data_IF_371578075245
#
_entry.id   IF_371578075245
#
_cell.length_a   1.000
_cell.length_b   1.000
_cell.length_c   1.000
_cell.angle_alpha   90.00
_cell.angle_beta   90.00
_cell.angle_gamma   90.00
#
_symmetry.space_group_name_H-M   'P 1'
#
loop_
_entity.id
_entity.type
_entity.pdbx_description
1 polymer ?
#
# COMPACT_ATOMS: atom_id res chain seq x y z
N UNK A 1 29.54 -8.23 -92.11
CA UNK A 1 28.60 -9.66 -92.77
C UNK A 1 29.07 -10.34 -91.15
N UNK A 2 27.87 -11.27 -90.81
CA UNK A 2 27.86 -12.48 -89.93
C UNK A 2 27.38 -12.21 -88.16
N UNK A 3 26.17 -12.01 -88.20
CA UNK A 3 25.55 -12.73 -87.28
C UNK A 3 26.16 -14.29 -87.18
N UNK A 4 25.46 -15.21 -85.73
CA UNK A 4 25.22 -14.88 -84.65
C UNK A 4 25.85 -15.91 -83.23
N UNK A 5 25.61 -16.25 -81.97
CA UNK A 5 25.34 -17.21 -81.23
C UNK A 5 25.04 -16.46 -79.42
N UNK A 6 23.93 -16.59 -79.02
CA UNK A 6 23.54 -16.87 -77.96
C UNK A 6 23.95 -17.83 -76.98
N UNK A 7 24.48 -17.89 -75.92
CA UNK A 7 24.03 -18.83 -74.92
C UNK A 7 23.86 -17.95 -73.24
N UNK A 8 22.63 -18.14 -72.43
CA UNK A 8 22.29 -18.17 -71.37
C UNK A 8 23.31 -18.34 -70.17
N UNK A 9 23.37 -18.12 -69.19
CA UNK A 9 23.22 -18.97 -67.92
C UNK A 9 23.01 -17.46 -66.84
N UNK A 10 21.80 -17.82 -66.24
CA UNK A 10 21.06 -17.26 -64.58
C UNK A 10 22.02 -16.74 -63.44
N UNK A 11 21.42 -15.81 -63.11
CA UNK A 11 22.21 -15.47 -62.15
C UNK A 11 21.13 -16.00 -60.83
N UNK A 12 21.65 -15.94 -59.56
CA UNK A 12 20.60 -15.78 -58.69
C UNK A 12 21.39 -14.40 -57.54
N UNK A 13 20.36 -13.38 -57.02
CA UNK A 13 20.82 -12.73 -56.26
C UNK A 13 20.98 -13.02 -54.79
N UNK A 14 21.83 -12.99 -54.08
CA UNK A 14 21.98 -13.13 -52.59
C UNK A 14 21.41 -12.32 -51.74
N UNK A 15 19.61 -12.67 -51.52
CA UNK A 15 19.08 -11.75 -50.22
C UNK A 15 20.07 -12.05 -48.64
N UNK A 16 20.33 -10.85 -48.26
CA UNK A 16 21.10 -10.81 -46.72
C UNK A 16 19.54 -10.79 -45.84
N UNK A 17 19.31 -11.56 -44.95
CA UNK A 17 18.29 -11.29 -44.02
C UNK A 17 18.59 -11.04 -43.16
N UNK A 18 18.97 -9.76 -42.53
CA UNK A 18 19.57 -9.67 -41.38
C UNK A 18 18.41 -10.00 -40.31
N UNK A 19 18.64 -10.82 -39.10
CA UNK A 19 17.40 -11.45 -38.26
C UNK A 19 18.13 -9.96 -37.34
N UNK A 20 17.03 -9.23 -36.88
CA UNK A 20 17.14 -8.35 -35.80
C UNK A 20 16.44 -9.90 -34.44
N UNK A 21 17.53 -10.19 -34.52
CA UNK A 21 17.18 -10.85 -32.69
C UNK A 21 17.12 -9.78 -31.54
N UNK A 22 15.47 -9.34 -31.60
CA UNK A 22 14.97 -8.88 -30.20
C UNK A 22 15.58 -9.10 -28.89
N UNK A 23 16.62 -9.25 -28.28
CA UNK A 23 16.35 -10.03 -26.71
C UNK A 23 15.71 -9.19 -26.05
N UNK A 24 14.48 -9.67 -26.22
CA UNK A 24 13.33 -9.61 -24.97
C UNK A 24 14.04 -9.46 -23.71
N UNK A 25 14.85 -8.61 -23.14
CA UNK A 25 15.58 -8.50 -21.77
C UNK A 25 14.13 -8.29 -20.66
N UNK A 26 13.40 -9.27 -20.28
CA UNK A 26 12.86 -9.20 -19.22
C UNK A 26 12.83 -8.33 -18.25
N UNK A 27 11.72 -7.78 -17.82
CA UNK A 27 11.90 -6.45 -16.91
C UNK A 27 12.25 -7.37 -15.43
N UNK A 28 13.17 -6.32 -15.03
CA UNK A 28 13.52 -6.56 -13.33
C UNK A 28 12.50 -7.61 -12.74
N UNK A 29 12.72 -8.36 -11.49
CA UNK A 29 12.05 -8.35 -11.02
C UNK A 29 11.41 -7.44 -9.95
N UNK A 30 9.95 -6.98 -9.82
CA UNK A 30 9.86 -5.94 -8.58
C UNK A 30 10.04 -5.92 -7.19
N UNK A 31 10.60 -5.03 -6.49
CA UNK A 31 11.30 -4.72 -5.32
C UNK A 31 10.93 -3.87 -4.18
N UNK A 32 10.62 -4.43 -3.15
CA UNK A 32 10.01 -2.88 -1.94
C UNK A 32 11.78 -1.82 -1.67
N UNK A 33 11.35 -0.82 -0.97
CA UNK A 33 12.44 0.02 -1.23
C UNK A 33 13.55 -0.96 0.35
N UNK A 34 15.02 -0.11 0.52
CA UNK A 34 15.93 -1.13 0.37
C UNK A 34 15.55 -1.50 2.43
N UNK A 35 14.66 -0.87 3.15
CA UNK A 35 15.06 -1.37 4.37
C UNK A 35 14.12 -2.29 4.60
N UNK A 36 13.09 -3.29 3.37
CA UNK A 36 12.20 -4.17 3.87
C UNK A 36 13.24 -5.49 3.30
N UNK A 37 14.25 -5.45 3.03
CA UNK A 37 15.71 -6.33 2.78
C UNK A 37 16.11 -6.51 4.12
N UNK A 38 15.75 -5.68 5.13
CA UNK A 38 16.63 -5.84 6.53
C UNK A 38 16.57 -7.30 7.05
N UNK A 39 17.28 -8.12 7.59
CA UNK A 39 17.49 -9.29 8.43
C UNK A 39 16.46 -9.05 9.51
N UNK A 40 16.21 -10.42 10.31
CA UNK A 40 15.87 -10.36 11.57
C UNK A 40 16.21 -9.62 12.53
N UNK A 41 16.53 -9.06 13.21
CA UNK A 41 17.23 -8.28 13.96
C UNK A 41 17.69 -9.56 15.26
N UNK A 42 17.24 -10.38 15.72
CA UNK A 42 17.82 -10.89 16.63
C UNK A 42 16.89 -12.79 16.57
N UNK A 43 17.81 -13.75 16.54
CA UNK A 43 17.14 -14.91 16.71
C UNK A 43 16.62 -15.80 18.40
N UNK A 44 15.99 -15.40 18.60
CA UNK A 44 15.68 -15.83 20.32
C UNK A 44 15.37 -16.99 20.43
N UNK A 45 15.50 -17.84 21.41
CA UNK A 45 15.97 -19.33 21.75
C UNK A 45 15.13 -19.18 23.19
N UNK A 46 14.66 -20.16 23.79
CA UNK A 46 13.60 -20.71 24.90
C UNK A 46 12.42 -20.17 24.66
N UNK A 47 11.87 -21.02 25.69
CA UNK A 47 10.19 -20.94 26.29
C UNK A 47 9.28 -19.96 26.70
N UNK A 48 9.03 -19.22 25.68
CA UNK A 48 8.16 -17.88 25.34
C UNK A 48 6.75 -18.24 25.23
N UNK A 49 5.90 -18.47 25.64
CA UNK A 49 4.19 -18.98 25.53
C UNK A 49 3.59 -18.03 25.37
N UNK A 50 3.92 -17.00 24.21
CA UNK A 50 3.10 -16.19 23.43
C UNK A 50 2.62 -16.76 22.20
N UNK A 51 1.83 -17.56 22.38
CA UNK A 51 1.37 -18.69 21.45
C UNK A 51 0.50 -18.28 20.36
N UNK A 52 0.13 -19.03 19.62
CA UNK A 52 -0.61 -18.55 18.66
C UNK A 52 -1.82 -18.49 18.83
N UNK A 53 -2.36 -17.06 18.92
CA UNK A 53 -3.64 -16.40 19.25
C UNK A 53 -4.81 -16.88 18.43
N UNK A 54 -5.97 -17.57 18.82
CA UNK A 54 -6.81 -18.55 17.94
C UNK A 54 -7.24 -17.99 16.64
N UNK A 55 -6.72 -18.16 15.77
CA UNK A 55 -7.24 -17.65 14.20
C UNK A 55 -8.37 -17.62 14.41
N UNK A 56 -8.35 -16.06 13.69
CA UNK A 56 -9.99 -15.65 13.35
C UNK A 56 -10.99 -16.54 12.18
N UNK A 57 -11.88 -16.97 12.27
CA UNK A 57 -12.42 -17.62 11.17
C UNK A 57 -12.43 -16.44 9.81
N UNK A 58 -11.99 -17.43 8.72
CA UNK A 58 -11.88 -16.83 7.40
C UNK A 58 -14.05 -16.59 6.90
N UNK A 59 -13.54 -15.40 6.18
CA UNK A 59 -14.48 -14.66 6.65
C UNK A 59 -14.64 -14.55 4.86
N UNK A 60 -16.14 -15.77 4.36
CA UNK A 60 -16.40 -16.15 2.98
C UNK A 60 -17.87 -15.19 2.48
N UNK A 61 -18.69 -14.83 4.08
CA UNK A 61 -19.97 -14.09 3.81
C UNK A 61 -20.00 -13.23 2.53
N UNK A 62 -20.74 -12.10 2.32
CA UNK A 62 -21.19 -11.38 1.68
C UNK A 62 -20.60 -10.00 2.17
N UNK A 63 -20.14 -9.70 1.70
CA UNK A 63 -19.42 -8.25 1.49
C UNK A 63 -20.25 -6.63 2.33
N UNK A 64 -21.44 -7.32 2.72
CA UNK A 64 -22.37 -6.50 3.19
C UNK A 64 -22.06 -5.67 4.72
N UNK A 65 -21.38 -4.56 4.44
CA UNK A 65 -21.23 -3.71 5.64
C UNK A 65 -22.09 -2.62 5.76
N UNK A 66 -22.46 -2.01 7.28
CA UNK A 66 -23.14 -0.52 7.58
C UNK A 66 -21.83 0.29 7.61
N UNK A 67 -22.17 1.13 6.53
CA UNK A 67 -21.18 2.30 6.97
C UNK A 67 -21.30 2.71 8.56
N UNK A 68 -19.84 3.67 9.18
CA UNK A 68 -20.15 4.39 10.00
C UNK A 68 -20.98 5.75 9.81
N UNK A 69 -20.53 5.78 9.08
CA UNK A 69 -21.56 7.57 8.03
C UNK A 69 -23.15 7.17 8.06
N UNK A 70 -23.78 5.94 7.83
CA UNK A 70 -24.74 5.66 7.81
C UNK A 70 -26.42 6.87 8.68
N UNK A 71 -27.21 7.66 7.69
CA UNK A 71 -27.32 8.50 8.04
C UNK A 71 -26.78 9.61 7.68
N UNK A 72 -25.50 10.17 7.31
CA UNK A 72 -25.47 11.59 7.13
C UNK A 72 -25.43 11.85 5.73
N UNK A 73 -25.56 12.86 5.66
CA UNK A 73 -25.66 13.97 4.37
C UNK A 73 -24.98 13.34 3.33
N UNK A 74 -24.45 14.12 2.43
CA UNK A 74 -23.68 13.82 1.29
C UNK A 74 -22.00 14.36 1.47
N UNK A 75 -21.86 15.12 2.38
CA UNK A 75 -20.77 15.50 2.87
C UNK A 75 -19.86 13.98 3.73
N UNK A 76 -21.50 13.04 4.42
CA UNK A 76 -20.80 11.85 5.07
C UNK A 76 -19.51 12.02 6.47
N UNK A 77 -19.92 12.87 6.84
CA UNK A 77 -18.90 13.27 8.26
C UNK A 77 -19.79 13.29 9.65
N UNK A 78 -21.03 12.78 9.30
CA UNK A 78 -21.78 12.77 10.75
C UNK A 78 -21.58 11.12 10.97
N UNK A 79 -20.95 10.76 12.29
CA UNK A 79 -20.71 9.36 12.86
C UNK A 79 -21.91 9.02 13.48
N UNK A 80 -22.49 8.03 12.80
CA UNK A 80 -23.78 7.16 13.68
C UNK A 80 -22.81 5.94 14.72
N UNK A 81 -22.93 6.19 15.95
CA UNK A 81 -21.76 5.33 16.85
C UNK A 81 -22.22 3.98 16.69
N UNK A 82 -24.10 3.42 16.28
CA UNK A 82 -24.62 2.71 16.61
C UNK A 82 -24.18 1.69 15.30
N UNK A 83 -23.99 2.21 13.92
CA UNK A 83 -23.75 1.96 12.62
C UNK A 83 -22.38 1.43 12.81
N UNK A 84 -21.09 2.17 13.69
CA UNK A 84 -20.18 2.36 14.01
C UNK A 84 -19.44 0.73 14.38
N UNK A 85 -20.79 0.59 16.07
CA UNK A 85 -20.61 -0.81 16.50
C UNK A 85 -20.71 -1.55 15.65
N UNK A 86 -21.82 -2.07 14.90
CA UNK A 86 -22.42 -3.24 14.27
C UNK A 86 -21.48 -3.43 13.20
N UNK A 87 -21.05 -2.32 12.51
CA UNK A 87 -19.56 -2.59 11.55
C UNK A 87 -18.32 -3.26 12.29
N UNK A 88 -17.99 -2.92 13.40
CA UNK A 88 -17.23 -3.04 14.24
C UNK A 88 -17.23 -5.09 14.47
N UNK A 89 -18.00 -5.31 14.62
CA UNK A 89 -18.68 -6.52 15.43
C UNK A 89 -18.81 -7.52 14.39
N UNK A 90 -19.40 -6.83 12.97
CA UNK A 90 -19.38 -7.52 11.49
C UNK A 90 -17.79 -8.13 11.08
N UNK A 91 -17.10 -6.43 11.55
CA UNK A 91 -15.89 -7.13 10.41
C UNK A 91 -14.88 -7.44 11.70
N UNK A 92 -15.23 -8.33 12.84
CA UNK A 92 -14.41 -8.33 13.57
C UNK A 92 -13.10 -9.49 13.79
N UNK A 93 -13.85 -9.98 12.68
CA UNK A 93 -12.59 -11.61 12.32
C UNK A 93 -11.61 -10.98 10.96
N UNK A 94 -12.04 -9.95 10.16
CA UNK A 94 -11.20 -9.78 9.42
C UNK A 94 -9.92 -8.55 9.96
N UNK A 95 -10.33 -7.83 11.20
CA UNK A 95 -9.74 -6.80 11.62
C UNK A 95 -8.90 -7.53 12.48
N UNK A 96 -9.23 -8.90 13.03
CA UNK A 96 -8.23 -9.59 13.64
C UNK A 96 -7.14 -10.03 13.15
N UNK A 97 -7.26 -10.46 11.76
CA UNK A 97 -6.45 -10.82 10.39
C UNK A 97 -5.27 -10.32 10.37
N UNK A 98 -5.99 -8.76 10.27
CA UNK A 98 -5.11 -7.78 10.13
C UNK A 98 -4.33 -7.32 11.26
N UNK A 99 -4.84 -6.96 12.02
CA UNK A 99 -4.22 -6.77 13.27
C UNK A 99 -2.79 -7.68 13.50
N UNK A 100 -3.69 -8.79 13.61
CA UNK A 100 -2.59 -10.75 14.00
C UNK A 100 -1.94 -10.33 12.84
N UNK A 101 -1.63 -10.37 11.84
CA UNK A 101 -0.37 -10.48 10.47
C UNK A 101 0.48 -9.33 11.13
N UNK A 102 0.06 -7.90 11.01
CA UNK A 102 1.45 -7.18 11.17
C UNK A 102 1.76 -7.36 12.37
N UNK A 103 1.42 -7.45 13.69
CA UNK A 103 1.86 -7.95 14.78
C UNK A 103 2.87 -9.23 14.85
N UNK A 104 2.57 -10.40 14.44
CA UNK A 104 3.51 -11.21 14.26
C UNK A 104 4.09 -11.18 13.50
N UNK A 105 4.66 -10.61 12.58
CA UNK A 105 5.38 -10.25 11.41
C UNK A 105 6.34 -9.50 12.11
N UNK A 106 5.97 -8.38 13.03
CA UNK A 106 6.76 -7.18 13.78
C UNK A 106 7.48 -8.18 14.77
N UNK A 107 7.09 -9.20 15.67
CA UNK A 107 7.25 -9.88 16.49
C UNK A 107 8.38 -10.35 15.67
N UNK A 108 8.30 -11.38 14.87
CA UNK A 108 9.20 -12.19 14.14
C UNK A 108 10.23 -11.43 13.74
N UNK A 109 10.07 -10.04 12.97
CA UNK A 109 11.18 -9.88 12.52
C UNK A 109 12.14 -9.04 13.32
N UNK A 110 11.86 -9.35 14.91
CA UNK A 110 12.46 -8.21 16.07
C UNK A 110 13.12 -9.86 16.43
N UNK A 111 12.67 -10.84 16.92
CA UNK A 111 13.06 -12.01 17.72
C UNK A 111 13.06 -13.02 17.60
N UNK A 112 13.10 -13.19 16.23
CA UNK A 112 13.21 -14.90 14.82
C UNK A 112 12.66 -15.92 15.69
N UNK A 113 11.72 -15.80 16.22
CA UNK A 113 10.79 -16.95 16.95
C UNK A 113 9.95 -17.73 16.52
N UNK A 114 9.95 -19.06 15.46
CA UNK A 114 9.61 -19.62 14.68
C UNK A 114 7.76 -20.32 14.76
N UNK A 115 7.62 -19.35 16.12
CA UNK A 115 5.87 -19.84 16.15
C UNK A 115 5.22 -18.43 15.91
N UNK A 116 5.69 -17.57 15.88
CA UNK A 116 5.43 -16.50 15.43
C UNK A 116 5.58 -16.08 13.62
N UNK A 117 6.16 -16.89 13.12
CA UNK A 117 5.74 -16.59 11.67
C UNK A 117 5.17 -18.38 11.38
N UNK A 118 4.99 -19.40 11.94
CA UNK A 118 4.05 -20.17 11.56
C UNK A 118 2.77 -19.57 11.86
N UNK A 119 2.25 -19.29 12.78
CA UNK A 119 1.48 -18.88 12.99
C UNK A 119 0.88 -17.55 12.30
N UNK A 120 1.51 -17.13 11.51
CA UNK A 120 1.25 -15.91 10.79
C UNK A 120 1.08 -16.27 9.41
N UNK A 121 1.75 -17.62 8.84
CA UNK A 121 1.31 -18.18 7.20
C UNK A 121 0.20 -19.41 7.85
N UNK A 122 0.08 -20.04 8.78
CA UNK A 122 -0.98 -20.62 9.42
C UNK A 122 -2.37 -19.95 9.11
N UNK A 123 -2.49 -19.18 9.49
CA UNK A 123 -3.57 -17.86 9.26
C UNK A 123 -3.84 -17.36 8.04
N UNK A 124 -2.62 -16.67 7.17
CA UNK A 124 -3.08 -16.69 5.82
C UNK A 124 -3.29 -17.56 4.98
N UNK A 125 -2.60 -18.84 5.51
CA UNK A 125 -3.06 -20.30 4.16
C UNK A 125 -4.36 -20.59 4.73
N UNK A 126 -5.30 -20.37 6.07
CA UNK A 126 -6.44 -21.20 6.59
C UNK A 126 -7.59 -20.10 5.23
N UNK A 127 -6.77 -18.94 5.53
CA UNK A 127 -7.47 -17.73 5.15
C UNK A 127 -7.53 -18.19 3.05
N UNK A 128 -6.29 -18.04 3.01
CA UNK A 128 -6.62 -18.43 1.07
C UNK A 128 -6.94 -19.42 0.78
N UNK A 129 -7.11 -20.81 1.69
CA UNK A 129 -7.13 -21.71 0.97
C UNK A 129 -9.12 -22.00 1.29
N UNK A 130 -10.06 -21.09 1.85
CA UNK A 130 -10.94 -20.57 2.35
C UNK A 130 -11.82 -19.70 1.31
N UNK A 131 -10.78 -18.95 0.09
CA UNK A 131 -10.85 -18.21 -0.79
C UNK A 131 -12.06 -16.84 0.11
N UNK A 132 -11.44 -16.44 1.13
CA UNK A 132 -11.83 -15.48 2.00
C UNK A 132 -11.59 -14.25 1.25
N UNK A 133 -12.86 -13.09 1.85
CA UNK A 133 -12.67 -11.72 1.11
C UNK A 133 -13.42 -12.17 -0.63
N UNK A 134 -13.44 -13.12 -0.86
CA UNK A 134 -13.50 -12.95 -2.09
C UNK A 134 -15.12 -12.28 -3.06
N UNK A 135 -16.33 -12.65 -1.72
CA UNK A 135 -17.56 -12.59 -2.54
C UNK A 135 -18.19 -11.08 -3.51
N UNK A 136 -19.08 -11.47 -4.47
CA UNK A 136 -18.71 -10.27 -5.37
C UNK A 136 -20.34 -9.98 -4.93
N UNK A 137 -21.21 -10.02 -3.82
CA UNK A 137 -21.46 -9.72 -3.30
C UNK A 137 -21.37 -8.60 -2.46
N UNK A 138 -21.51 -7.55 -2.90
CA UNK A 138 -20.96 -6.25 -1.91
C UNK A 138 -21.82 -4.64 -2.08
N UNK A 139 -21.30 -3.94 -0.82
CA UNK A 139 -21.46 -2.67 -1.10
C UNK A 139 -19.93 -1.81 -1.23
N UNK A 140 -19.96 -1.11 -0.96
CA UNK A 140 -19.18 0.35 -0.88
C UNK A 140 -18.01 0.05 0.86
N UNK A 141 -18.21 -0.29 1.66
CA UNK A 141 -18.01 -0.71 2.82
C UNK A 141 -17.32 -2.37 2.68
N UNK A 142 -17.87 -3.31 2.00
CA UNK A 142 -17.41 -4.42 1.47
C UNK A 142 -16.50 -3.97 1.22
N UNK A 143 -16.22 -3.27 -0.47
CA UNK A 143 -14.89 -3.93 -0.89
C UNK A 143 -13.47 -2.86 -0.32
N UNK A 144 -14.03 -1.97 0.48
CA UNK A 144 -13.47 -0.98 1.01
C UNK A 144 -12.29 -1.80 2.36
N UNK A 145 -13.18 -2.99 2.85
CA UNK A 145 -12.74 -4.17 3.94
C UNK A 145 -11.94 -5.21 3.26
N UNK A 146 -12.34 -5.11 1.93
CA UNK A 146 -11.52 -6.28 0.71
C UNK A 146 -9.92 -5.54 0.59
N UNK A 147 -9.94 -4.49 0.25
CA UNK A 147 -8.53 -3.49 -0.22
C UNK A 147 -7.80 -3.26 0.88
N UNK A 148 -8.33 -2.71 2.31
CA UNK A 148 -8.03 -2.54 3.42
C UNK A 148 -7.36 -3.75 4.05
N UNK A 149 -7.81 -4.92 3.80
CA UNK A 149 -7.26 -6.36 4.70
C UNK A 149 -6.16 -7.22 3.44
N UNK A 150 -6.31 -7.08 2.45
CA UNK A 150 -5.31 -7.18 1.34
C UNK A 150 -4.07 -6.22 1.67
N UNK A 151 -4.37 -4.74 2.16
CA UNK A 151 -2.90 -4.05 1.74
C UNK A 151 -2.36 -4.16 3.47
N UNK A 152 -2.99 -4.50 4.02
CA UNK A 152 -2.36 -4.77 5.29
C UNK A 152 -1.71 -6.04 5.75
N UNK A 153 -1.88 -7.01 4.80
CA UNK A 153 -1.58 -8.58 4.92
C UNK A 153 -0.42 -8.23 3.84
N UNK A 154 -0.63 -8.03 2.51
CA UNK A 154 0.15 -8.16 1.58
C UNK A 154 1.55 -7.15 2.03
N UNK A 155 1.43 -6.01 2.69
CA UNK A 155 2.82 -5.02 3.19
C UNK A 155 3.32 -5.78 4.37
N UNK A 156 2.82 -6.19 5.21
CA UNK A 156 3.18 -7.23 6.30
C UNK A 156 3.83 -8.40 5.60
N UNK A 157 3.49 -9.25 4.43
CA UNK A 157 4.27 -10.26 4.36
C UNK A 157 5.33 -9.72 3.39
N UNK A 158 5.50 -8.62 2.55
CA UNK A 158 6.88 -8.11 1.80
C UNK A 158 7.86 -8.58 2.81
N UNK A 159 8.05 -7.74 4.12
CA UNK A 159 8.89 -7.92 4.93
C UNK A 159 9.05 -9.42 5.46
N UNK A 160 8.52 -10.65 5.07
CA UNK A 160 8.82 -11.83 5.23
C UNK A 160 9.49 -12.24 3.96
N UNK A 161 9.00 -11.78 2.88
CA UNK A 161 9.06 -12.25 1.30
C UNK A 161 10.40 -11.80 0.92
N UNK A 162 11.60 -10.54 1.61
CA UNK A 162 12.30 -10.39 1.11
C UNK A 162 13.21 -9.65 2.05
N UNK A 163 13.19 -9.86 3.50
CA UNK A 163 14.25 -10.19 4.04
C UNK A 163 15.13 -11.09 3.96
N UNK A 164 16.79 -10.34 3.98
CA UNK A 164 17.90 -11.78 3.59
C UNK A 164 18.20 -13.02 5.01
N UNK A 165 17.20 -12.93 5.62
CA UNK A 165 16.97 -13.61 6.44
C UNK A 165 16.49 -14.91 6.27
N UNK A 166 15.68 -14.93 4.83
CA UNK A 166 15.05 -15.89 3.99
C UNK A 166 13.87 -16.77 4.98
N UNK A 167 13.67 -16.30 5.57
CA UNK A 167 12.05 -16.96 6.58
C UNK A 167 11.35 -17.70 5.53
N UNK A 168 10.94 -17.33 4.41
CA UNK A 168 10.28 -18.43 3.81
C UNK A 168 11.05 -19.56 3.07
N UNK A 169 12.02 -19.61 3.18
CA UNK A 169 12.90 -21.02 2.31
C UNK A 169 11.98 -22.01 2.70
N UNK A 170 11.76 -22.46 3.98
CA UNK A 170 11.11 -23.57 4.52
C UNK A 170 9.94 -23.45 4.24
N UNK A 171 9.47 -22.70 3.94
CA UNK A 171 7.33 -22.78 3.83
C UNK A 171 6.97 -22.44 2.29
N UNK A 172 7.80 -22.79 1.17
CA UNK A 172 7.34 -22.19 -0.04
C UNK A 172 6.08 -23.04 -0.34
N UNK A 173 5.40 -24.06 0.04
CA UNK A 173 3.82 -24.09 -0.39
C UNK A 173 2.79 -23.09 -0.07
N UNK A 174 3.33 -22.95 1.32
CA UNK A 174 2.13 -21.86 1.92
C UNK A 174 2.55 -20.54 1.65
N UNK A 175 4.08 -19.87 0.94
CA UNK A 175 3.81 -19.27 0.22
C UNK A 175 3.08 -18.86 -1.03
N UNK A 176 3.76 -19.47 -1.43
CA UNK A 176 2.66 -20.09 -3.25
C UNK A 176 1.19 -19.58 -2.34
N UNK A 177 0.88 -20.71 -2.00
CA UNK A 177 -0.69 -20.41 -1.82
C UNK A 177 -1.53 -18.94 -1.52
N UNK A 178 -0.72 -18.21 -0.36
CA UNK A 178 -0.86 -16.87 -0.18
C UNK A 178 -0.96 -15.65 -0.97
N UNK A 179 0.28 -16.09 -1.99
CA UNK A 179 0.87 -15.02 -2.88
C UNK A 179 -0.79 -15.17 -4.37
N UNK A 180 -0.97 -16.33 -4.24
CA UNK A 180 -1.79 -16.70 -5.62
C UNK A 180 -3.24 -16.08 -4.75
N UNK A 181 -3.36 -16.24 -3.88
CA UNK A 181 -4.28 -15.67 -3.16
C UNK A 181 -4.52 -13.98 -3.19
N UNK A 182 -3.54 -13.40 -2.69
CA UNK A 182 -3.20 -11.98 -2.83
C UNK A 182 -3.13 -11.37 -3.96
N UNK A 183 -2.74 -12.49 -4.99
CA UNK A 183 -2.47 -11.71 -6.71
C UNK A 183 -4.06 -11.83 -7.18
N UNK A 184 -5.20 -12.93 -6.76
CA UNK A 184 -6.78 -12.90 -6.85
C UNK A 184 -7.31 -11.77 -6.63
N UNK A 185 -7.23 -11.56 -4.94
CA UNK A 185 -7.96 -10.38 -4.46
C UNK A 185 -7.37 -9.07 -5.10
N UNK A 186 -6.13 -9.18 -5.42
CA UNK A 186 -5.51 -7.59 -6.07
C UNK A 186 -6.27 -7.75 -7.42
N UNK A 187 -6.57 -8.64 -8.28
CA UNK A 187 -7.52 -8.56 -9.14
C UNK A 187 -8.97 -7.94 -9.20
N UNK A 188 -9.69 -8.52 -8.32
CA UNK A 188 -10.86 -8.06 -7.48
C UNK A 188 -10.60 -6.79 -7.11
N UNK A 189 -9.65 -6.15 -6.44
CA UNK A 189 -9.62 -4.96 -6.06
C UNK A 189 -9.60 -4.02 -7.36
N UNK A 190 -8.70 -4.48 -8.21
CA UNK A 190 -8.99 -3.52 -9.65
C UNK A 190 -9.98 -3.40 -10.14
N UNK A 191 -10.80 -4.91 -10.21
CA UNK A 191 -12.26 -4.61 -10.74
C UNK A 191 -13.05 -3.75 -9.91
N UNK A 192 -12.99 -3.94 -8.37
CA UNK A 192 -13.96 -2.62 -7.49
C UNK A 192 -13.75 -1.79 -7.89
N UNK A 193 -12.35 -1.33 -8.33
CA UNK A 193 -11.66 0.74 -8.24
C UNK A 193 -11.59 1.48 -9.40
N UNK A 194 -11.34 0.61 -10.53
CA UNK A 194 -10.80 0.51 -12.20
C UNK A 194 -12.14 1.49 -12.14
N UNK A 195 -11.45 2.39 -13.32
CA UNK A 195 -12.46 3.81 -14.41
C UNK A 195 -13.39 4.16 -13.35
N UNK A 196 -13.25 4.92 -12.26
CA UNK A 196 -14.22 5.36 -11.32
C UNK A 196 -14.24 7.06 -11.87
N UNK A 197 -14.99 7.61 -12.02
CA UNK A 197 -14.95 9.11 -12.24
C UNK A 197 -14.98 9.92 -11.66
N UNK A 198 -13.57 10.57 -11.94
CA UNK A 198 -13.17 11.88 -11.00
C UNK A 198 -13.57 12.11 -9.04
N UNK A 199 -15.15 12.46 -9.20
CA UNK A 199 -16.06 12.71 -8.34
C UNK A 199 -16.11 11.98 -7.35
N UNK A 200 -15.82 10.49 -8.01
CA UNK A 200 -16.07 9.44 -6.89
C UNK A 200 -14.35 8.93 -6.89
N UNK A 201 -13.68 9.43 -7.05
CA UNK A 201 -11.87 8.90 -6.94
C UNK A 201 -11.81 10.01 -5.62
N UNK A 202 -11.39 9.27 -4.73
CA UNK A 202 -11.26 9.81 -2.93
C UNK A 202 -10.12 9.00 -2.86
N UNK A 203 -9.26 9.29 -1.30
CA UNK A 203 -8.94 8.43 -0.74
C UNK A 203 -8.54 6.71 -0.65
N UNK A 204 -10.32 6.51 -0.41
CA UNK A 204 -10.47 4.98 -0.67
C UNK A 204 -9.24 4.57 -2.35
N UNK A 205 -9.87 5.03 -3.00
CA UNK A 205 -9.09 4.59 -4.42
C UNK A 205 -7.73 4.78 -4.16
N UNK A 206 -6.86 5.71 -3.57
CA UNK A 206 -5.65 5.86 -3.04
C UNK A 206 -5.11 4.27 -2.19
N UNK A 207 -5.73 4.22 -1.38
CA UNK A 207 -5.72 3.17 -0.14
C UNK A 207 -5.92 1.82 -1.09
N UNK A 208 -6.39 1.82 -2.36
CA UNK A 208 -7.02 0.38 -2.72
C UNK A 208 -5.80 0.43 -3.66
N UNK A 209 -4.82 1.07 -4.57
CA UNK A 209 -3.64 1.40 -5.44
C UNK A 209 -2.27 1.09 -4.25
N UNK A 210 -2.48 1.47 -2.47
CA UNK A 210 -1.61 0.42 -2.06
C UNK A 210 -1.33 -0.96 -2.06
N UNK A 211 -2.53 -1.15 -1.52
CA UNK A 211 -2.93 -2.54 -1.47
C UNK A 211 -2.72 -3.44 -2.57
N UNK A 212 -2.65 -2.23 -3.83
CA UNK A 212 -2.44 -3.27 -4.95
C UNK A 212 -0.94 -3.50 -5.81
N UNK A 213 -0.43 -2.29 -5.80
CA UNK A 213 1.33 -2.31 -5.77
C UNK A 213 1.92 -3.11 -4.69
N UNK A 214 1.72 -3.10 -3.35
CA UNK A 214 2.30 -3.82 -1.90
C UNK A 214 2.06 -5.52 -2.86
N UNK A 215 0.74 -5.80 -3.22
CA UNK A 215 0.82 -7.32 -3.79
C UNK A 215 0.88 -7.45 -5.32
N UNK A 216 1.68 -6.55 -5.70
CA UNK A 216 2.15 -6.06 -7.42
C UNK A 216 4.18 -6.50 -6.79
N UNK A 217 4.46 -6.16 -5.86
CA UNK A 217 5.40 -6.26 -5.73
C UNK A 217 6.05 -7.43 -4.89
N UNK A 218 5.23 -8.23 -3.68
CA UNK A 218 4.66 -9.99 -3.19
C UNK A 218 5.08 -10.67 -4.35
N UNK A 219 4.43 -10.71 -5.72
CA UNK A 219 3.85 -11.61 -6.46
C UNK A 219 4.51 -11.25 -7.48
N UNK A 220 5.48 -10.29 -7.90
CA UNK A 220 6.08 -9.51 -9.04
C UNK A 220 5.24 -9.81 -10.21
N UNK A 221 4.25 -8.91 -10.24
CA UNK A 221 2.73 -8.79 -10.97
C UNK A 221 3.04 -7.64 -11.48
N UNK A 222 3.60 -7.12 -12.80
CA UNK A 222 3.89 -5.78 -13.35
C UNK A 222 2.62 -5.22 -13.56
N UNK A 223 1.38 -5.77 -14.67
CA UNK A 223 0.24 -5.35 -14.63
C UNK A 223 -0.50 -4.99 -13.41
N UNK A 224 -0.19 -5.33 -12.40
CA UNK A 224 -0.93 -4.39 -10.97
C UNK A 224 -0.19 -3.51 -10.43
N UNK A 225 1.27 -3.62 -10.57
CA UNK A 225 1.94 -2.45 -10.49
C UNK A 225 1.71 -1.51 -11.40
N UNK A 226 1.82 -1.42 -12.58
CA UNK A 226 0.89 -0.71 -13.76
C UNK A 226 -0.51 0.11 -13.14
N UNK A 227 -1.29 -0.60 -12.64
CA UNK A 227 -2.49 -0.22 -12.47
C UNK A 227 -2.39 0.65 -11.17
N UNK A 228 -1.12 0.53 -10.04
CA UNK A 228 -1.44 1.53 -8.77
C UNK A 228 -0.61 2.82 -9.45
N UNK A 229 0.30 2.49 -10.28
CA UNK A 229 0.81 4.05 -10.46
C UNK A 229 -0.12 4.44 -11.33
N UNK A 230 -1.25 4.26 -12.11
CA UNK A 230 -1.84 4.79 -13.42
C UNK A 230 -3.51 5.32 -12.08
N UNK A 231 -3.22 4.65 -10.74
CA UNK A 231 -3.95 5.37 -9.90
C UNK A 231 -3.99 6.38 -8.87
N UNK A 232 -2.77 6.16 -8.73
CA UNK A 232 -1.71 7.30 -7.93
C UNK A 232 -1.92 8.53 -8.81
N UNK A 233 -1.52 8.39 -9.96
CA UNK A 233 -1.35 9.73 -10.96
C UNK A 233 -3.27 10.16 -11.01
N UNK A 234 -4.07 9.26 -11.11
CA UNK A 234 -5.23 9.81 -10.95
C UNK A 234 -5.77 10.47 -9.89
N UNK A 235 -4.70 10.10 -9.02
CA UNK A 235 -5.02 10.73 -7.49
C UNK A 235 -4.69 12.34 -7.20
N UNK A 236 -2.99 11.85 -7.67
CA UNK A 236 -2.37 13.19 -7.43
C UNK A 236 -2.15 14.60 -8.56
N UNK A 237 -3.17 14.07 -9.76
CA UNK A 237 -3.96 14.74 -10.41
C UNK A 237 -5.06 15.69 -10.10
N UNK A 238 -5.18 15.30 -8.86
CA UNK A 238 -6.68 16.34 -8.00
C UNK A 238 -6.01 17.12 -7.14
N UNK A 239 -4.89 17.05 -7.11
CA UNK A 239 -4.20 18.03 -6.35
C UNK A 239 -4.41 19.49 -6.84
N UNK A 240 -4.75 20.42 -5.97
CA UNK A 240 -5.62 21.90 -6.87
C UNK A 240 -3.63 22.46 -6.48
N UNK A 241 -3.76 23.53 -7.13
CA UNK A 241 -2.71 24.71 -6.85
C UNK A 241 -2.15 25.04 -5.64
N UNK A 242 -3.27 24.82 -5.03
CA UNK A 242 -3.02 25.55 -3.41
C UNK A 242 -2.50 24.13 -2.16
N UNK A 243 -3.16 22.82 -2.74
CA UNK A 243 -2.46 21.26 -2.01
C UNK A 243 -3.81 20.54 -1.69
N UNK A 244 -5.07 20.99 -1.85
CA UNK A 244 -5.94 20.54 -1.55
C UNK A 244 -6.42 19.57 -2.73
N UNK A 245 -7.13 18.27 -2.00
CA UNK A 245 -7.74 17.49 -2.55
C UNK A 245 -9.48 17.57 -2.99
N UNK A 246 -10.12 18.00 -4.05
CA UNK A 246 -11.68 18.55 -3.75
C UNK A 246 -12.56 17.32 -3.26
N UNK A 247 -12.04 15.66 -3.13
CA UNK A 247 -12.91 14.97 -3.06
C UNK A 247 -12.89 15.12 -1.60
N UNK A 248 -12.03 15.48 -0.53
CA UNK A 248 -11.73 15.75 0.65
C UNK A 248 -12.13 16.90 1.40
N UNK A 249 -12.06 17.88 0.61
CA UNK A 249 -13.01 19.13 0.85
C UNK A 249 -14.30 18.87 1.41
N UNK A 250 -14.82 17.79 0.67
CA UNK A 250 -16.36 17.95 0.62
C UNK A 250 -16.93 17.24 1.90
N UNK A 251 -15.54 17.22 2.78
CA UNK A 251 -15.58 15.85 3.82
C UNK A 251 -15.99 17.31 5.01
N UNK A 252 -16.31 18.38 4.99
CA UNK A 252 -16.70 19.41 5.21
C UNK A 252 -15.78 19.61 6.67
N UNK A 253 -16.25 19.24 8.06
CA UNK A 253 -15.10 19.78 9.07
C UNK A 253 -14.30 18.29 9.09
N UNK A 254 -14.22 17.43 8.67
CA UNK A 254 -13.38 16.32 8.59
C UNK A 254 -12.14 16.53 7.54
N UNK A 255 -12.68 17.94 6.45
CA UNK A 255 -11.46 18.03 5.42
C UNK A 255 -9.74 17.59 5.81
N UNK A 256 -9.50 18.28 6.74
CA UNK A 256 -8.10 18.44 7.16
C UNK A 256 -7.51 17.01 7.56
N UNK A 257 -8.48 16.05 8.01
CA UNK A 257 -8.18 14.60 8.72
C UNK A 257 -8.04 13.76 7.27
N UNK A 258 -9.06 14.23 6.52
CA UNK A 258 -8.71 13.01 5.24
C UNK A 258 -7.78 13.54 4.22
N UNK A 259 -7.43 14.87 4.28
CA UNK A 259 -6.52 14.96 3.80
C UNK A 259 -5.27 14.27 4.08
N UNK A 260 -4.84 14.62 4.92
CA UNK A 260 -4.01 13.51 5.87
C UNK A 260 -4.00 12.03 5.95
N UNK A 261 -5.00 11.67 5.32
CA UNK A 261 -5.41 10.38 5.52
C UNK A 261 -5.46 9.74 4.00
N UNK A 262 -5.51 10.20 3.02
CA UNK A 262 -4.71 10.66 1.83
C UNK A 262 -3.53 10.12 1.68
N UNK A 263 -2.38 10.83 2.22
CA UNK A 263 -0.79 10.91 2.28
C UNK A 263 -0.31 9.21 2.35
N UNK A 264 -0.91 8.91 3.24
CA UNK A 264 -0.18 7.59 3.73
C UNK A 264 0.17 6.61 2.34
N UNK A 265 -1.02 5.82 1.91
CA UNK A 265 -0.78 5.22 0.38
C UNK A 265 -0.40 6.00 -0.76
N UNK A 266 -0.10 6.96 -0.67
CA UNK A 266 -0.12 7.75 -1.86
C UNK A 266 1.27 8.17 -1.70
N UNK A 267 2.11 8.34 -0.30
CA UNK A 267 3.81 8.21 -0.40
C UNK A 267 4.20 6.80 -0.33
N UNK A 268 3.53 5.55 0.35
CA UNK A 268 3.95 4.53 0.14
C UNK A 268 4.08 4.32 -1.59
N UNK A 269 2.96 4.12 -2.14
CA UNK A 269 3.17 4.35 -3.83
C UNK A 269 4.22 4.70 -4.73
N UNK A 270 4.29 6.18 -4.26
CA UNK A 270 5.79 7.21 -4.92
C UNK A 270 6.54 6.06 -4.34
N UNK A 271 7.11 5.77 -3.19
CA UNK A 271 8.00 5.22 -2.46
C UNK A 271 8.40 4.22 -3.31
N UNK A 272 7.11 2.85 -3.45
CA UNK A 272 7.74 2.08 -4.37
C UNK A 272 7.83 1.79 -5.68
N UNK A 273 7.40 3.17 -6.35
CA UNK A 273 7.20 3.07 -7.26
C UNK A 273 8.95 3.56 -7.62
N UNK A 274 9.50 4.19 -7.29
CA UNK A 274 10.56 5.19 -7.39
C UNK A 274 11.43 3.80 -7.43
N UNK A 275 12.00 2.55 -6.60
CA UNK A 275 13.10 1.98 -6.29
C UNK A 275 12.38 1.10 -7.73
N UNK A 276 11.53 0.77 -8.51
CA UNK A 276 11.13 0.35 -9.44
C UNK A 276 11.44 1.17 -11.13
N UNK A 277 11.90 2.36 -10.54
CA UNK A 277 12.19 2.77 -12.07
C UNK A 277 11.12 3.84 -12.05
N UNK A 278 10.44 3.85 -11.70
CA UNK A 278 8.94 5.14 -11.97
C UNK A 278 9.52 6.23 -10.77
N UNK A 279 9.60 7.49 -11.31
CA UNK A 279 9.56 8.18 -10.90
C UNK A 279 8.37 9.37 -10.79
N UNK A 280 7.71 8.97 -9.09
CA UNK A 280 6.29 10.05 -9.38
C UNK A 280 6.70 11.14 -8.58
N UNK A 281 7.56 11.90 -8.45
CA UNK A 281 7.98 13.00 -7.28
C UNK A 281 7.07 14.13 -8.02
N UNK A 282 6.96 14.16 -9.39
CA UNK A 282 7.45 15.46 -9.99
C UNK A 282 5.61 15.61 -10.65
N UNK A 283 5.22 14.49 -10.61
CA UNK A 283 3.20 14.32 -11.29
C UNK A 283 2.50 15.30 -10.52
N UNK A 284 1.95 16.21 -11.67
CA UNK A 284 1.59 17.49 -11.26
C UNK A 284 2.42 18.72 -10.85
N UNK A 285 3.24 19.03 -11.01
CA UNK A 285 4.21 20.07 -10.95
C UNK A 285 4.31 19.62 -9.19
N UNK A 286 4.95 18.39 -8.46
CA UNK A 286 5.28 18.23 -7.52
C UNK A 286 3.79 18.03 -6.59
N UNK A 287 3.07 17.06 -7.40
CA UNK A 287 1.64 17.66 -6.25
C UNK A 287 1.38 16.65 -4.93
N UNK A 288 2.65 15.59 -4.53
CA UNK A 288 2.70 15.29 -3.45
C UNK A 288 2.94 16.12 -2.25
N UNK A 289 4.23 16.23 -2.64
CA UNK A 289 4.73 17.25 -1.97
C UNK A 289 3.94 18.33 -1.62
N UNK A 290 3.59 19.17 -2.42
CA UNK A 290 2.19 20.07 -2.30
C UNK A 290 1.18 19.59 -1.12
N UNK A 291 0.78 19.14 -1.39
CA UNK A 291 -0.49 17.87 -0.53
C UNK A 291 0.22 17.66 0.86
N UNK A 292 1.25 17.13 0.93
CA UNK A 292 1.61 17.60 2.46
C UNK A 292 2.09 18.21 2.88
N UNK A 293 2.66 19.05 2.49
CA UNK A 293 2.93 20.76 3.32
C UNK A 293 2.12 21.62 2.96
N UNK A 294 0.68 21.40 2.58
CA UNK A 294 -1.09 21.81 2.67
C UNK A 294 -1.42 21.19 3.86
N UNK A 295 -0.87 19.98 4.32
CA UNK A 295 -1.60 19.21 5.84
C UNK A 295 -0.52 19.63 6.49
N UNK A 296 0.54 19.84 6.44
CA UNK A 296 1.59 20.15 7.71
C UNK A 296 0.86 21.71 8.26
N UNK A 297 0.47 22.55 6.94
CA UNK A 297 0.26 24.03 7.08
C UNK A 297 -0.73 23.73 7.70
N UNK A 298 -2.21 23.21 7.58
CA UNK A 298 -2.98 22.73 8.11
C UNK A 298 -2.81 21.94 9.63
N UNK A 299 -1.83 21.84 9.75
CA UNK A 299 -2.24 20.88 11.20
C UNK A 299 -1.43 22.18 12.49
N UNK A 300 -0.72 23.06 11.93
CA UNK A 300 0.02 24.39 12.66
C UNK A 300 -1.55 24.99 12.58
N UNK A 301 -2.28 25.42 11.74
CA UNK A 301 -2.84 26.48 11.61
C UNK A 301 -4.02 26.32 10.58
N UNK A 302 -5.17 25.45 11.52
CA UNK A 302 -6.51 24.83 11.16
C UNK A 302 -7.15 25.60 10.45
N UNK A 303 -7.22 27.24 10.95
CA UNK A 303 -8.02 27.85 10.01
C UNK A 303 -8.10 28.02 8.40
N UNK A 304 -6.41 27.46 7.76
CA UNK A 304 -6.37 27.79 6.34
C UNK A 304 -7.46 26.56 6.03
N UNK A 305 -8.02 25.67 6.00
CA UNK A 305 -8.69 24.56 5.88
C UNK A 305 -10.34 25.24 6.53
N UNK A 306 -10.50 26.34 7.33
CA UNK A 306 -11.85 26.60 7.62
C UNK A 306 -11.96 28.10 6.34
N UNK A 307 -11.17 28.64 5.97
CA UNK A 307 -11.24 29.52 4.85
C UNK A 307 -11.73 28.72 3.72
N UNK A 308 -11.16 27.44 3.50
CA UNK A 308 -11.47 27.13 2.23
C UNK A 308 -12.57 26.57 1.99
N UNK A 309 -13.51 26.07 2.89
CA UNK A 309 -14.75 25.29 3.16
C UNK A 309 -15.62 25.52 4.04
N UNK A 310 -15.30 26.92 4.75
CA UNK A 310 -16.43 27.52 5.46
C UNK A 310 -16.55 26.36 6.58
N UNK A 311 -16.09 25.86 7.08
CA UNK A 311 -15.97 24.14 8.32
C UNK A 311 -15.03 24.66 9.43
N UNK A 312 -14.83 24.89 10.89
CA UNK A 312 -14.46 24.69 11.48
C UNK A 312 -13.86 23.16 11.56
N UNK A 313 -12.53 22.73 11.81
CA UNK A 313 -11.81 21.42 11.61
C UNK A 313 -11.77 20.60 12.75
N UNK A 314 -12.22 19.49 12.84
CA UNK A 314 -12.55 18.18 13.82
C UNK A 314 -10.88 18.16 13.73
N UNK A 315 -10.24 18.15 14.86
CA UNK A 315 -8.77 17.95 14.54
C UNK A 315 -8.12 16.61 15.62
N UNK A 316 -9.74 15.73 15.75
CA UNK A 316 -9.38 14.84 16.95
C UNK A 316 -8.42 13.28 16.25
N UNK A 317 -8.39 13.25 14.79
CA UNK A 317 -7.69 12.33 14.08
C UNK A 317 -6.42 12.89 14.22
N UNK A 318 -6.23 14.32 13.98
CA UNK A 318 -4.48 14.81 14.16
C UNK A 318 -4.26 15.09 14.67
N UNK A 319 -4.51 14.35 16.55
CA UNK A 319 -3.79 14.03 17.25
C UNK A 319 -3.18 13.01 17.70
N UNK A 320 -3.65 11.93 17.12
CA UNK A 320 -2.81 10.77 16.85
C UNK A 320 -1.37 10.31 16.00
N UNK A 321 -0.17 10.58 16.36
CA UNK A 321 0.89 10.37 16.12
C UNK A 321 0.80 9.45 15.46
N UNK A 322 0.69 8.13 15.07
CA UNK A 322 0.53 7.01 13.63
C UNK A 322 -0.60 7.55 12.74
N UNK A 323 -1.18 8.66 12.26
CA UNK A 323 -1.28 9.13 11.68
C UNK A 323 -0.44 9.90 10.44
N UNK A 324 0.31 10.05 11.02
CA UNK A 324 1.63 10.78 10.67
C UNK A 324 2.50 9.78 9.96
N UNK A 325 2.48 8.65 10.05
CA UNK A 325 3.28 7.50 9.27
C UNK A 325 3.86 7.37 7.96
N UNK A 326 2.82 8.45 7.02
CA UNK A 326 3.46 8.93 5.64
C UNK A 326 4.41 9.72 5.94
N UNK A 327 4.87 10.57 7.24
CA UNK A 327 6.84 11.36 7.05
C UNK A 327 7.31 10.08 6.64
N UNK A 328 7.30 9.05 6.86
CA UNK A 328 8.62 7.98 6.44
C UNK A 328 8.94 8.04 5.12
N UNK A 329 8.09 7.29 4.07
CA UNK A 329 8.46 7.71 3.04
C UNK A 329 8.29 8.43 2.42
N UNK A 330 7.79 10.07 2.85
CA UNK A 330 7.12 11.44 2.59
C UNK A 330 8.74 11.98 2.42
N UNK A 331 9.16 11.84 3.84
CA UNK A 331 10.86 12.10 3.98
C UNK A 331 12.14 11.40 3.61
N UNK A 332 11.86 10.36 2.88
CA UNK A 332 12.67 9.40 2.11
C UNK A 332 12.94 10.07 0.77
N UNK A 333 11.28 10.31 -0.20
CA UNK A 333 10.94 10.77 -1.05
C UNK A 333 11.97 12.28 -1.15
N UNK A 334 11.38 12.83 -0.55
CA UNK A 334 11.77 14.50 -0.66
C UNK A 334 12.95 14.83 0.77
N UNK A 335 13.35 15.61 0.77
CA UNK A 335 14.10 16.67 1.58
C UNK A 335 13.37 17.09 2.35
N UNK A 336 12.56 16.64 3.79
CA UNK A 336 12.29 17.11 4.93
C UNK A 336 12.70 18.74 5.25
N UNK A 337 12.00 19.73 6.00
CA UNK A 337 12.72 20.83 6.13
C UNK A 337 13.11 20.33 7.86
N UNK A 338 14.00 20.98 8.56
CA UNK A 338 14.33 20.87 10.16
C UNK A 338 13.57 20.00 11.26
N UNK A 339 12.36 21.06 11.05
CA UNK A 339 11.22 21.26 11.67
C UNK A 339 10.33 20.02 11.93
N UNK A 340 10.11 19.63 9.99
CA UNK A 340 8.96 18.56 9.91
C UNK A 340 10.22 17.05 10.46
N UNK A 341 11.10 17.56 10.16
CA UNK A 341 12.14 16.04 10.53
C UNK A 341 12.20 15.83 12.07
N UNK A 342 12.31 17.04 13.15
CA UNK A 342 11.99 16.78 14.36
C UNK A 342 10.84 16.50 14.84
N UNK A 343 9.59 17.23 13.98
CA UNK A 343 8.39 16.49 14.38
C UNK A 343 8.39 14.90 14.02
N UNK A 344 8.96 14.75 13.38
CA UNK A 344 8.62 13.46 12.63
C UNK A 344 9.24 12.43 13.71
N UNK A 345 10.36 13.03 13.91
CA UNK A 345 11.09 11.98 15.47
C UNK A 345 10.84 12.26 16.77
N UNK A 346 9.90 12.70 17.22
CA UNK A 346 8.59 13.21 18.39
C UNK A 346 7.33 11.87 18.25
N UNK A 347 6.99 12.14 17.22
CA UNK A 347 6.21 10.93 16.68
C UNK A 347 6.49 9.47 16.36
N UNK A 348 8.08 9.63 16.48
CA UNK A 348 8.28 7.91 15.85
C UNK A 348 8.40 7.51 17.28
N UNK A 349 8.17 5.53 16.98
CA UNK A 349 8.15 5.14 15.83
C UNK A 349 6.61 4.94 15.47
N UNK A 350 6.45 4.82 14.16
CA UNK A 350 5.24 4.32 13.53
C UNK A 350 4.98 2.99 13.22
N UNK A 351 4.13 2.72 13.82
CA UNK A 351 3.33 1.25 13.86
C UNK A 351 2.29 1.17 13.62
N UNK A 352 1.70 1.09 12.61
CA UNK A 352 0.40 0.93 11.27
C UNK A 352 0.53 -0.94 10.94
N UNK A 353 -0.99 -1.10 11.31
CA UNK A 353 -1.57 -2.43 10.82
C UNK A 353 -1.42 -2.24 9.06
N UNK A 354 -1.81 -1.04 8.52
CA UNK A 354 -2.77 -1.52 7.06
C UNK A 354 -1.57 -0.80 6.27
N UNK A 355 -0.04 -0.28 6.82
CA UNK A 355 1.02 -0.58 6.26
C UNK A 355 1.93 -0.87 6.07
N UNK A 356 1.75 -2.24 7.11
CA UNK A 356 2.86 -3.77 7.12
C UNK A 356 3.56 -3.74 8.87
N UNK A 357 3.36 -2.94 9.39
CA UNK A 357 3.71 -2.59 11.04
C UNK A 357 4.48 -1.58 11.09
N UNK A 358 5.66 -1.99 10.89
CA UNK A 358 6.45 -0.91 11.70
C UNK A 358 7.18 -0.14 10.56
N UNK A 359 7.05 1.25 10.19
CA UNK A 359 7.57 1.71 8.94
C UNK A 359 8.38 2.45 9.30
N UNK A 360 9.14 2.91 10.50
CA UNK A 360 9.90 3.42 11.19
C UNK A 360 11.05 2.64 10.97
N UNK A 361 11.02 1.02 11.22
CA UNK A 361 12.15 0.01 11.13
C UNK A 361 12.47 0.24 9.68
N UNK A 362 11.65 0.28 8.56
CA UNK A 362 12.61 0.10 7.32
C UNK A 362 12.33 1.73 6.35
N UNK A 363 12.26 2.54 7.13
CA UNK A 363 12.40 3.82 6.36
C UNK A 363 13.73 4.53 7.22
N UNK A 364 13.72 4.32 8.39
CA UNK A 364 14.47 5.07 9.55
C UNK A 364 15.33 4.21 10.72
N UNK A 365 15.40 2.97 10.16
CA UNK A 365 15.95 1.79 10.90
C UNK A 365 17.44 2.54 12.33
N UNK A 366 17.47 3.89 12.23
CA UNK A 366 18.79 4.35 12.72
C UNK A 366 18.32 4.75 14.22
N UNK A 367 16.78 5.21 14.20
CA UNK A 367 16.26 5.61 15.23
C UNK A 367 15.91 4.54 16.39
N UNK A 368 15.76 3.55 16.03
CA UNK A 368 15.42 2.32 16.80
C UNK A 368 17.08 1.98 17.44
N UNK A 369 17.97 2.48 17.45
CA UNK A 369 19.40 2.12 17.43
C UNK A 369 19.70 3.21 19.01
N UNK A 370 18.81 4.47 19.23
CA UNK A 370 18.89 5.17 19.84
C UNK A 370 20.35 6.06 19.53
N UNK A 371 20.07 7.50 20.47
CA UNK A 371 20.99 7.89 20.68
C UNK A 371 22.11 7.34 21.47
N UNK A 372 22.50 6.85 21.20
CA UNK A 372 24.39 6.68 21.64
C UNK A 372 25.29 6.88 21.21
N UNK A 373 25.28 8.34 22.02
CA UNK A 373 26.40 9.48 21.94
C UNK A 373 26.44 9.93 20.85
N UNK A 374 25.83 12.02 21.28
CA UNK A 374 26.82 12.85 21.03
C UNK A 374 27.15 13.19 22.42
#
# INVERSE_FOLDING_TARGET
>A
MRNPKLKNLLAPTLLSLAMFAGATQAAAPLRPPQGYFAPVDKFKTGDKSDGCDAMPAPYTGPLQFRSKYEGSDKARATLNVQSEKAFRDTTKDITTLERGTAKRVMQFMRDGRPEQLECTLDWLTAWAKADALMSKDFNHTGKSMRKWALGSMASSYIRLKFSDSHPLAQHQQEAQLIEAWFSKMADQVVSDWDNLPLEKTNNHSYWAAWSVIATAVATNRRDLFDWAVKEYKVGVNQVDADGFLPNELKRQQRALAYHNYALPPLAMIASFAQVNGVDLRQENNGALKRLGDRVLAGVKDPDEFEEKNGKKQDMTDLKEDMKFAWLEPFCTLYTCAPDVIEKKRDMQPFKTFRLGGDLTKVYDPSHEKGNKGS
#
